data_IF_598980007977
#
_entry.id   IF_598980007977
#
_cell.length_a   1.000
_cell.length_b   1.000
_cell.length_c   1.000
_cell.angle_alpha   90.00
_cell.angle_beta   90.00
_cell.angle_gamma   90.00
#
_symmetry.space_group_name_H-M   'P 1'
#
loop_
_entity.id
_entity.type
_entity.pdbx_description
1 polymer ?
#
# COMPACT_ATOMS: atom_id res chain seq x y z
N UNK A 1 -28.56 36.31 -22.68
CA UNK A 1 -27.48 35.33 -22.22
C UNK A 1 -28.52 34.15 -21.84
N UNK A 2 -28.35 33.66 -22.58
CA UNK A 2 -29.42 32.05 -22.17
C UNK A 2 -29.77 31.65 -20.55
N UNK A 3 -30.62 31.11 -20.38
CA UNK A 3 -31.13 31.02 -19.00
C UNK A 3 -31.08 28.90 -19.16
N UNK A 4 -29.86 28.98 -18.02
CA UNK A 4 -29.68 27.53 -18.02
C UNK A 4 -30.64 26.42 -17.73
N UNK A 5 -31.16 25.54 -18.51
CA UNK A 5 -31.94 24.41 -18.52
C UNK A 5 -32.06 24.08 -16.96
N UNK A 6 -33.33 23.76 -16.49
CA UNK A 6 -33.48 23.19 -15.42
C UNK A 6 -32.58 22.23 -14.93
N UNK A 7 -32.73 20.91 -16.02
CA UNK A 7 -31.64 19.81 -15.43
C UNK A 7 -30.40 20.07 -15.52
N UNK A 8 -29.68 21.40 -15.98
CA UNK A 8 -28.18 21.63 -15.59
C UNK A 8 -28.10 21.93 -14.46
N UNK A 9 -29.12 22.91 -13.61
CA UNK A 9 -28.64 23.36 -12.07
C UNK A 9 -29.27 22.14 -11.33
N UNK A 10 -29.97 21.20 -11.57
CA UNK A 10 -30.11 20.08 -10.90
C UNK A 10 -28.92 18.65 -11.27
N UNK A 11 -28.27 18.67 -12.13
CA UNK A 11 -27.16 18.12 -12.43
C UNK A 11 -25.57 18.86 -11.24
N UNK A 12 -25.82 20.06 -11.25
CA UNK A 12 -25.35 21.22 -10.15
C UNK A 12 -25.20 20.86 -9.00
N UNK A 13 -26.19 20.87 -8.32
CA UNK A 13 -26.72 20.22 -7.39
C UNK A 13 -26.25 19.05 -6.49
N UNK A 14 -27.04 18.03 -7.40
CA UNK A 14 -26.25 16.83 -7.13
C UNK A 14 -24.80 16.48 -6.99
N UNK A 15 -24.17 17.12 -7.82
CA UNK A 15 -22.62 17.39 -8.19
C UNK A 15 -22.05 17.69 -6.77
N UNK A 16 -22.86 18.87 -5.93
CA UNK A 16 -22.58 19.51 -5.49
C UNK A 16 -22.32 18.84 -4.00
N UNK A 17 -23.88 18.12 -4.07
CA UNK A 17 -24.47 17.06 -2.89
C UNK A 17 -23.09 16.20 -2.61
N UNK A 18 -22.96 15.39 -3.90
CA UNK A 18 -21.82 14.30 -3.54
C UNK A 18 -20.48 15.25 -3.19
N UNK A 19 -20.09 16.06 -3.91
CA UNK A 19 -18.81 16.83 -3.24
C UNK A 19 -18.94 17.08 -2.02
N UNK A 20 -19.98 17.14 -1.55
CA UNK A 20 -20.33 17.81 0.32
C UNK A 20 -20.37 16.49 1.26
N UNK A 21 -20.80 15.35 0.70
CA UNK A 21 -21.27 14.20 1.59
C UNK A 21 -19.76 13.49 1.23
N UNK A 22 -18.71 13.76 0.60
CA UNK A 22 -17.47 13.40 1.13
C UNK A 22 -16.79 13.65 1.67
N UNK A 23 -16.36 14.93 1.88
CA UNK A 23 -15.88 16.09 2.71
C UNK A 23 -16.15 15.44 4.29
N UNK A 24 -17.30 15.01 4.49
CA UNK A 24 -17.46 14.80 6.13
C UNK A 24 -16.41 13.58 6.95
N UNK A 25 -16.05 12.48 5.77
CA UNK A 25 -15.60 11.34 5.71
C UNK A 25 -14.05 10.82 5.59
N UNK A 26 -13.62 12.10 5.98
CA UNK A 26 -11.72 11.87 5.61
C UNK A 26 -10.83 12.47 6.67
N UNK A 27 -11.26 10.90 7.78
CA UNK A 27 -10.33 10.90 8.82
C UNK A 27 -9.56 9.73 8.48
N UNK A 28 -9.67 9.22 7.75
CA UNK A 28 -9.29 8.09 6.85
C UNK A 28 -8.92 7.76 5.41
N UNK A 29 -7.78 7.88 4.78
CA UNK A 29 -7.80 7.88 3.31
C UNK A 29 -8.27 6.81 2.12
N UNK A 30 -9.26 6.15 2.96
CA UNK A 30 -10.15 4.97 2.30
C UNK A 30 -11.39 5.77 1.10
N UNK A 31 -11.30 6.81 1.52
CA UNK A 31 -12.36 7.90 0.66
C UNK A 31 -11.17 9.07 -0.03
N UNK A 32 -10.52 8.32 -0.83
CA UNK A 32 -9.90 9.62 -2.27
C UNK A 32 -11.45 9.99 -2.80
N UNK A 33 -11.42 11.22 -3.33
CA UNK A 33 -12.42 12.05 -3.68
C UNK A 33 -13.12 11.10 -5.20
N UNK A 34 -14.58 11.07 -5.28
CA UNK A 34 -14.69 10.52 -6.66
C UNK A 34 -14.19 10.69 -7.79
N UNK A 35 -13.55 12.08 -8.28
CA UNK A 35 -13.00 12.38 -9.66
C UNK A 35 -11.64 11.97 -9.59
N UNK A 36 -10.79 11.94 -8.32
CA UNK A 36 -9.71 10.74 -8.29
C UNK A 36 -9.63 9.63 -8.74
N UNK A 37 -10.60 8.99 -8.15
CA UNK A 37 -11.24 7.57 -8.58
C UNK A 37 -11.20 6.89 -9.89
N UNK A 38 -12.01 8.03 -10.51
CA UNK A 38 -12.04 7.73 -12.18
C UNK A 38 -10.53 8.44 -13.03
N UNK A 39 -10.27 9.14 -12.59
CA UNK A 39 -9.42 9.96 -13.58
C UNK A 39 -8.12 9.28 -13.39
N UNK A 40 -7.37 9.50 -12.10
CA UNK A 40 -6.08 8.40 -11.64
C UNK A 40 -6.06 7.26 -11.20
N UNK A 41 -7.27 6.16 -11.54
CA UNK A 41 -7.54 4.73 -11.59
C UNK A 41 -7.24 4.27 -13.14
N UNK A 42 -5.92 3.60 -13.36
CA UNK A 42 -5.05 3.49 -14.54
C UNK A 42 -4.98 1.76 -13.78
N UNK A 43 -6.33 0.80 -14.45
CA UNK A 43 -6.29 -0.57 -14.66
C UNK A 43 -5.20 -1.17 -15.60
N UNK A 44 -4.41 -2.03 -14.63
CA UNK A 44 -2.99 -2.34 -15.10
C UNK A 44 -1.42 -2.08 -14.76
N UNK A 45 -1.61 -0.41 -14.17
CA UNK A 45 -0.33 -0.01 -13.70
C UNK A 45 0.11 -0.70 -12.35
N UNK A 46 -0.81 -1.47 -11.79
CA UNK A 46 0.04 -2.18 -10.70
C UNK A 46 0.97 -3.27 -10.84
N UNK A 47 0.83 -3.58 -12.43
CA UNK A 47 1.84 -4.80 -12.38
C UNK A 47 3.41 -4.42 -12.45
N UNK A 48 3.14 -2.92 -13.11
CA UNK A 48 4.82 -2.08 -12.66
C UNK A 48 4.92 -1.68 -11.20
N UNK A 49 4.61 -2.22 -10.46
CA UNK A 49 4.57 -2.10 -8.73
C UNK A 49 5.02 -3.37 -8.72
N UNK A 50 6.26 -3.46 -7.98
CA UNK A 50 6.57 -4.61 -7.28
C UNK A 50 6.41 -4.29 -5.96
N UNK A 51 6.09 -5.56 -5.45
CA UNK A 51 5.55 -5.99 -3.79
C UNK A 51 6.88 -7.17 -3.25
N UNK A 52 7.66 -7.00 -2.63
CA UNK A 52 8.37 -7.85 -1.44
C UNK A 52 8.03 -7.93 -0.31
N UNK A 53 7.09 -8.75 0.54
CA UNK A 53 6.58 -9.10 1.67
C UNK A 53 7.44 -9.98 2.97
N UNK A 54 8.10 -9.16 3.67
CA UNK A 54 8.46 -10.17 4.73
C UNK A 54 8.53 -10.09 6.08
N UNK A 55 8.56 -11.42 6.75
CA UNK A 55 8.16 -11.04 8.45
C UNK A 55 9.60 -11.24 8.76
N UNK A 56 10.03 -9.97 9.49
CA UNK A 56 11.41 -10.02 9.74
C UNK A 56 11.57 -9.62 11.34
N UNK A 57 12.36 -9.97 12.07
CA UNK A 57 12.78 -9.33 13.71
C UNK A 57 13.16 -8.16 13.51
N UNK A 58 13.59 -7.56 14.53
CA UNK A 58 14.18 -5.88 14.37
C UNK A 58 15.43 -5.68 14.56
N UNK A 59 15.96 -6.91 14.90
CA UNK A 59 17.53 -6.87 13.98
C UNK A 59 17.78 -6.40 12.62
N UNK A 60 16.65 -7.59 11.92
CA UNK A 60 16.92 -7.60 10.36
C UNK A 60 16.06 -6.65 9.57
N UNK A 61 15.21 -5.86 10.43
CA UNK A 61 14.56 -4.35 9.93
C UNK A 61 15.72 -3.86 10.38
N UNK A 62 16.28 -3.60 11.04
CA UNK A 62 17.51 -2.37 11.36
C UNK A 62 18.60 -2.89 10.13
N UNK A 63 18.71 -4.04 9.82
CA UNK A 63 19.84 -3.99 8.53
C UNK A 63 19.39 -3.71 7.41
N UNK A 64 17.82 -4.40 6.98
CA UNK A 64 17.15 -3.71 5.78
C UNK A 64 16.97 -2.55 5.83
N UNK A 65 16.95 -1.92 6.64
CA UNK A 65 16.82 -0.12 6.96
C UNK A 65 18.51 0.11 6.34
N UNK A 66 19.30 -0.15 7.41
CA UNK A 66 20.77 0.13 6.83
C UNK A 66 21.58 -0.24 5.16
N UNK A 67 21.38 -1.42 4.72
CA UNK A 67 21.43 -1.64 3.55
C UNK A 67 20.55 -1.76 2.61
N UNK A 68 19.48 -1.02 1.95
CA UNK A 68 18.07 -0.92 1.08
C UNK A 68 18.74 -1.38 -0.11
N UNK A 69 19.75 -1.76 -0.25
CA UNK A 69 20.24 -2.58 -1.98
C UNK A 69 20.24 -4.11 -1.60
N UNK A 70 20.48 -4.64 -0.40
CA UNK A 70 20.53 -6.35 -0.18
C UNK A 70 19.25 -7.06 -0.36
N UNK A 71 19.45 -7.59 -1.14
CA UNK A 71 18.26 -8.64 -1.16
C UNK A 71 17.87 -9.14 -0.02
N UNK A 72 16.75 -9.05 0.84
CA UNK A 72 16.02 -9.78 1.79
C UNK A 72 16.09 -11.11 1.04
N UNK A 73 16.39 -12.42 2.15
CA UNK A 73 15.62 -13.65 2.29
C UNK A 73 14.63 -13.71 3.53
N UNK A 74 13.59 -14.28 3.03
CA UNK A 74 12.58 -14.96 4.99
C UNK A 74 12.98 -15.91 5.41
N UNK A 75 13.43 -15.16 6.51
CA UNK A 75 13.92 -16.34 7.76
C UNK A 75 13.16 -17.15 7.90
N UNK A 76 13.80 -18.33 8.78
CA UNK A 76 13.05 -19.38 8.73
C UNK A 76 12.05 -19.10 10.56
N UNK A 77 11.37 -19.91 10.85
CA UNK A 77 10.35 -19.68 11.97
C UNK A 77 11.31 -19.32 13.23
N UNK A 78 11.92 -20.74 13.41
CA UNK A 78 13.43 -20.78 14.55
C UNK A 78 13.94 -19.72 14.46
N UNK A 79 14.03 -18.62 13.56
CA UNK A 79 14.62 -17.59 13.69
C UNK A 79 13.83 -15.83 14.36
N UNK A 80 12.40 -16.24 14.18
CA UNK A 80 11.50 -15.40 14.15
C UNK A 80 10.78 -15.61 15.65
N UNK A 81 10.81 -16.83 16.41
CA UNK A 81 10.11 -17.42 17.49
C UNK A 81 10.43 -17.02 18.62
N UNK A 82 9.09 -16.67 19.27
CA UNK A 82 9.61 -15.74 20.30
C UNK A 82 9.52 -14.06 20.25
N UNK A 83 10.06 -13.99 19.52
CA UNK A 83 11.00 -12.68 18.97
C UNK A 83 9.56 -11.78 18.63
N UNK A 84 10.20 -10.41 18.44
CA UNK A 84 9.16 -9.24 18.26
C UNK A 84 9.04 -9.15 16.83
N UNK A 85 8.15 -9.80 15.51
CA UNK A 85 8.26 -9.60 13.95
C UNK A 85 7.54 -8.41 13.86
N UNK A 86 7.91 -7.90 12.10
CA UNK A 86 7.76 -6.70 11.81
C UNK A 86 7.15 -7.49 10.49
N UNK A 87 5.67 -7.06 10.22
CA UNK A 87 6.36 -7.35 8.40
C UNK A 87 6.43 -6.35 7.95
N UNK A 88 7.06 -6.60 6.69
CA UNK A 88 8.27 -5.40 6.20
C UNK A 88 7.58 -5.50 4.54
N UNK A 89 7.03 -4.76 4.35
CA UNK A 89 6.61 -4.70 2.53
C UNK A 89 7.68 -3.49 1.93
N UNK A 90 8.35 -4.21 1.19
CA UNK A 90 9.46 -4.05 0.34
C UNK A 90 8.85 -3.22 -0.98
N UNK A 91 8.14 -2.69 -1.43
CA UNK A 91 7.41 -1.76 -2.64
C UNK A 91 8.36 -0.65 -3.80
N UNK A 92 8.25 -1.50 -4.93
CA UNK A 92 9.09 -0.73 -5.99
C UNK A 92 8.27 -0.22 -7.44
N UNK A 93 8.31 1.04 -7.60
CA UNK A 93 7.08 1.36 -8.53
C UNK A 93 8.59 1.49 -10.03
N UNK A 94 8.21 0.51 -10.45
CA UNK A 94 8.75 0.35 -12.20
C UNK A 94 8.56 1.07 -12.91
N UNK A 95 7.26 1.74 -12.75
CA UNK A 95 6.56 3.25 -13.58
C UNK A 95 7.20 4.23 -13.35
N UNK A 96 6.61 5.21 -14.36
CA UNK A 96 7.15 6.60 -14.50
C UNK A 96 5.69 7.29 -14.54
N UNK A 97 4.83 7.28 -13.03
CA UNK A 97 4.08 8.04 -12.86
C UNK A 97 4.10 8.05 -11.65
N UNK A 98 4.02 8.77 -10.60
CA UNK A 98 3.95 8.91 -9.14
C UNK A 98 2.31 7.79 -9.08
N UNK A 99 2.49 7.11 -7.86
CA UNK A 99 1.66 6.54 -8.03
C UNK A 99 1.08 6.29 -6.07
N UNK A 100 0.26 6.16 -5.72
CA UNK A 100 -0.77 5.98 -4.41
C UNK A 100 -1.76 5.24 -4.66
N UNK A 101 -2.26 4.88 -3.37
CA UNK A 101 -3.18 4.27 -2.73
C UNK A 101 -3.08 3.39 -1.24
N UNK A 102 -3.60 2.10 -1.11
CA UNK A 102 -4.39 1.43 -0.31
C UNK A 102 -3.88 -0.23 -0.20
N UNK A 103 -2.59 -1.09 0.17
CA UNK A 103 -2.63 -1.81 0.28
C UNK A 103 -3.21 -2.59 1.15
N UNK A 104 -4.16 -3.99 1.35
CA UNK A 104 -3.81 -4.88 1.98
C UNK A 104 -3.41 -5.87 2.13
N UNK A 105 -3.02 -6.49 3.24
CA UNK A 105 -1.89 -7.09 3.76
C UNK A 105 -2.47 -8.51 4.71
N UNK A 106 -1.89 -9.60 4.53
CA UNK A 106 -2.88 -10.81 5.70
C UNK A 106 -1.54 -11.73 6.09
N UNK A 107 -1.55 -12.18 7.41
CA UNK A 107 -0.30 -12.69 7.70
C UNK A 107 -1.15 -14.12 8.34
N UNK A 108 -0.87 -15.18 8.02
CA UNK A 108 -1.45 -16.25 8.68
C UNK A 108 -3.10 -16.73 8.50
N UNK A 109 -3.53 -16.17 9.52
CA UNK A 109 -4.93 -16.38 10.20
C UNK A 109 -5.53 -15.11 10.31
N UNK A 110 -4.72 -13.84 10.41
CA UNK A 110 -5.18 -12.70 10.83
C UNK A 110 -6.00 -11.90 9.89
N UNK A 111 -6.96 -11.22 10.42
CA UNK A 111 -7.62 -10.60 9.31
C UNK A 111 -6.97 -9.80 8.24
N UNK A 112 -7.46 -8.85 7.13
CA UNK A 112 -6.69 -8.14 6.50
C UNK A 112 -6.51 -6.89 7.06
N UNK A 113 -5.31 -6.16 7.11
CA UNK A 113 -5.11 -5.47 7.51
C UNK A 113 -4.45 -4.45 6.46
N UNK A 114 -4.84 -2.91 6.45
CA UNK A 114 -4.43 -2.42 5.24
C UNK A 114 -3.59 -1.01 5.82
N UNK A 115 -2.76 -0.56 4.29
CA UNK A 115 -1.64 0.43 4.90
C UNK A 115 -1.93 1.25 3.88
N UNK A 116 -1.61 2.53 3.38
CA UNK A 116 -1.39 3.26 2.65
C UNK A 116 -0.21 3.42 2.18
N UNK A 117 0.16 3.75 0.87
CA UNK A 117 1.56 3.74 0.26
C UNK A 117 1.82 5.17 -0.53
N UNK A 118 2.30 5.45 -0.50
CA UNK A 118 3.21 6.83 -1.53
C UNK A 118 4.21 6.25 -2.58
N UNK A 119 4.13 6.38 -3.51
CA UNK A 119 5.27 5.93 -4.01
C UNK A 119 5.35 6.51 -5.24
N UNK A 120 6.86 7.46 -5.12
CA UNK A 120 7.41 8.26 -6.38
C UNK A 120 7.22 7.66 -8.06
N UNK A 121 7.68 8.20 -8.50
CA UNK A 121 7.94 8.10 -10.16
C UNK A 121 9.55 7.63 -10.48
N UNK A 122 10.04 6.76 -11.06
CA UNK A 122 11.19 6.92 -11.48
C UNK A 122 11.64 7.88 -12.56
N UNK A 123 11.99 9.07 -11.84
CA UNK A 123 12.83 9.67 -12.85
C UNK A 123 13.72 9.52 -13.25
N UNK A 124 14.21 9.13 -15.32
CA UNK A 124 14.68 8.43 -15.75
C UNK A 124 16.37 8.57 -15.54
N UNK A 125 16.35 9.21 -14.72
CA UNK A 125 18.42 8.86 -14.40
C UNK A 125 18.64 7.73 -13.09
N UNK A 126 17.67 7.68 -12.38
CA UNK A 126 18.21 6.65 -10.98
C UNK A 126 17.04 5.76 -11.13
N UNK A 127 17.48 4.10 -10.70
CA UNK A 127 16.40 3.10 -10.36
C UNK A 127 16.26 3.47 -8.86
N UNK A 128 14.51 3.16 -9.56
CA UNK A 128 13.96 3.11 -8.15
C UNK A 128 14.45 2.43 -7.21
N UNK A 129 14.56 3.06 -5.47
CA UNK A 129 14.79 2.43 -4.76
C UNK A 129 13.86 1.65 -4.64
N UNK A 130 13.78 0.78 -3.45
CA UNK A 130 12.62 -0.13 -2.56
C UNK A 130 12.13 0.84 -1.96
N UNK A 131 11.15 1.22 -1.49
CA UNK A 131 10.16 2.48 -0.41
C UNK A 131 9.89 1.00 0.63
N UNK A 132 10.00 1.14 2.16
CA UNK A 132 10.33 -0.02 3.24
C UNK A 132 8.96 0.45 4.07
N UNK A 133 7.83 -0.41 4.06
CA UNK A 133 6.94 0.06 5.54
C UNK A 133 6.86 -1.09 6.00
N UNK A 134 7.48 -0.50 7.51
CA UNK A 134 7.72 -2.12 8.61
C UNK A 134 6.27 -1.48 8.91
N UNK A 135 5.49 -2.75 9.67
CA UNK A 135 4.57 -2.93 9.97
C UNK A 135 4.47 -3.76 11.45
N UNK A 136 4.63 -3.92 13.03
CA UNK A 136 4.57 -3.93 14.38
C UNK A 136 3.51 -5.06 14.65
N UNK A 137 4.09 -6.26 14.11
CA UNK A 137 3.17 -7.40 14.82
C UNK A 137 3.24 -7.90 16.27
N UNK A 138 4.37 -7.51 16.65
CA UNK A 138 4.74 -8.14 18.00
C UNK A 138 5.11 -9.79 18.20
N UNK A 139 4.38 -10.28 18.98
CA UNK A 139 5.25 -11.86 19.60
C UNK A 139 4.02 -12.68 18.06
N UNK A 140 4.59 -13.11 17.08
CA UNK A 140 3.28 -13.64 16.07
C UNK A 140 3.32 -15.06 15.36
N UNK A 141 5.24 -15.48 16.28
CA UNK A 141 5.17 -16.92 15.38
C UNK A 141 5.80 -18.09 16.20
N UNK A 142 4.60 -18.45 16.85
CA UNK A 142 4.48 -19.44 17.64
C UNK A 142 5.42 -20.99 17.52
N UNK A 143 5.81 -21.17 16.83
CA UNK A 143 6.50 -22.65 16.39
C UNK A 143 8.27 -22.30 16.18
N UNK A 144 8.86 -23.66 16.83
CA UNK A 144 10.34 -23.15 16.95
C UNK A 144 10.82 -24.11 15.77
N UNK A 145 10.60 -24.08 14.63
CA UNK A 145 11.09 -25.25 13.75
C UNK A 145 12.14 -24.36 12.52
N UNK A 146 12.41 -25.06 11.26
CA UNK A 146 13.33 -24.45 10.32
C UNK A 146 12.57 -24.08 8.82
N UNK A 147 11.11 -24.46 9.45
CA UNK A 147 10.55 -23.83 8.17
C UNK A 147 10.04 -22.75 7.98
N UNK A 148 9.73 -22.80 6.56
CA UNK A 148 9.42 -20.89 6.31
C UNK A 148 8.61 -20.36 7.04
N UNK A 149 8.24 -19.38 7.78
CA UNK A 149 6.75 -19.00 7.85
C UNK A 149 5.67 -18.96 7.15
N UNK A 150 4.03 -19.08 7.01
CA UNK A 150 3.30 -18.75 5.73
C UNK A 150 3.50 -17.41 5.34
N UNK A 151 3.45 -17.26 3.82
CA UNK A 151 3.66 -16.33 3.20
C UNK A 151 2.73 -15.28 3.26
N UNK A 152 3.06 -13.68 3.59
CA UNK A 152 2.24 -12.60 3.28
C UNK A 152 1.43 -12.49 2.36
N UNK A 153 0.08 -12.66 2.74
CA UNK A 153 -0.84 -12.25 1.19
C UNK A 153 -0.81 -10.89 0.87
N UNK A 154 -0.57 -9.79 0.00
CA UNK A 154 -0.63 -8.57 -0.35
C UNK A 154 -1.85 -8.23 -1.45
N UNK A 155 -2.47 -7.71 -1.59
CA UNK A 155 -3.60 -7.07 -2.49
C UNK A 155 -3.71 -5.73 -2.66
N UNK A 156 -3.84 -5.40 -3.67
CA UNK A 156 -4.12 -3.59 -3.45
C UNK A 156 -5.87 -3.57 -4.19
N UNK A 157 -6.47 -2.66 -2.48
CA UNK A 157 -7.69 -1.94 -2.24
C UNK A 157 -7.55 -1.01 -3.22
N UNK A 158 -6.62 0.02 -3.31
CA UNK A 158 -7.13 0.61 -3.96
C UNK A 158 -5.39 1.21 -4.66
N UNK A 159 -6.10 1.77 -5.62
CA UNK A 159 -4.46 2.37 -7.11
C UNK A 159 -4.79 3.50 -8.01
N UNK A 160 -4.03 4.72 -7.08
CA UNK A 160 -4.41 5.60 -8.09
C UNK A 160 -2.75 6.11 -8.56
N UNK A 161 -2.65 6.58 -10.04
CA UNK A 161 -1.24 7.15 -10.31
C UNK A 161 -1.90 8.42 -11.05
N UNK A 162 -0.42 9.31 -11.37
CA UNK A 162 -0.54 10.81 -11.62
C UNK A 162 0.80 10.65 -12.53
#
# INVERSE_FOLDING_TARGET
>A
MKKPSLCSIVLLIILGFLAFSEIKDTITRDKVFFLVRIFCRRPGYAKKIEIKPYLLNDEQVLQSLTYPQIELQQPPRKELFLKNVNVVLRIKNHGQAVAWGTLAYKVGHINWLKIDVDLPSINSKNKAPFYEYVIPIGIAVPYNDDLPPKPIKVKWVALYVK
#
